data_IF_855221572281
#
_entry.id   IF_855221572281
#
_cell.length_a   1.000
_cell.length_b   1.000
_cell.length_c   1.000
_cell.angle_alpha   90.00
_cell.angle_beta   90.00
_cell.angle_gamma   90.00
#
_symmetry.space_group_name_H-M   'P 1'
#
loop_
_entity.id
_entity.type
_entity.pdbx_description
1 polymer ?
#
# COMPACT_ATOMS: atom_id res chain seq x y z
N UNK A 1 -2.80 28.08 14.36
CA UNK A 1 -2.30 27.97 15.43
C UNK A 1 -2.03 26.15 15.86
N UNK A 2 -0.38 26.62 16.05
CA UNK A 2 0.94 25.44 15.89
C UNK A 2 0.25 24.44 17.08
N UNK A 3 -0.19 23.27 16.87
CA UNK A 3 -0.27 22.18 18.05
C UNK A 3 1.08 21.78 18.63
N UNK A 4 1.75 22.81 19.50
CA UNK A 4 2.59 22.29 19.94
C UNK A 4 3.35 20.89 20.29
N UNK A 5 4.14 20.30 19.80
CA UNK A 5 4.68 18.47 19.98
C UNK A 5 4.59 18.11 21.53
N UNK A 6 4.16 18.96 23.07
CA UNK A 6 4.05 18.78 24.27
C UNK A 6 2.44 17.96 23.90
N UNK A 7 1.61 18.16 23.45
CA UNK A 7 0.32 18.01 24.08
C UNK A 7 -0.39 16.64 22.89
N UNK A 8 0.81 15.76 22.30
CA UNK A 8 0.76 14.85 21.68
C UNK A 8 1.35 13.52 22.44
N UNK A 9 1.54 13.75 23.54
CA UNK A 9 3.14 12.64 24.41
C UNK A 9 1.68 11.34 24.46
N UNK A 10 1.63 10.77 23.75
CA UNK A 10 1.51 9.15 23.54
C UNK A 10 2.37 8.39 23.47
N UNK A 11 2.79 8.14 24.78
CA UNK A 11 3.85 7.37 24.97
C UNK A 11 3.62 6.11 24.05
N UNK A 12 5.26 5.81 23.45
CA UNK A 12 4.82 4.65 21.98
C UNK A 12 4.85 3.37 22.87
N UNK A 13 4.99 3.09 23.64
CA UNK A 13 5.13 1.95 24.18
C UNK A 13 3.23 1.42 24.28
N UNK A 14 2.11 2.19 24.89
CA UNK A 14 0.78 2.00 25.07
C UNK A 14 0.24 1.75 23.35
N UNK A 15 0.83 2.19 22.10
CA UNK A 15 0.51 1.07 21.16
C UNK A 15 1.25 0.19 20.85
N UNK A 16 2.53 -0.15 21.19
CA UNK A 16 2.97 -1.29 21.38
C UNK A 16 2.39 -2.37 21.54
N UNK A 17 1.75 -2.40 23.03
CA UNK A 17 1.40 -3.05 24.02
C UNK A 17 -0.31 -3.32 23.43
N UNK A 18 -0.99 -2.64 22.44
CA UNK A 18 -2.51 -3.82 21.89
C UNK A 18 -1.99 -4.67 21.18
N UNK A 19 -0.95 -4.53 20.26
CA UNK A 19 -0.84 -5.68 19.56
C UNK A 19 -0.93 -6.88 20.38
N UNK A 20 -0.32 -6.70 21.47
CA UNK A 20 -0.33 -7.90 22.50
C UNK A 20 -1.72 -8.14 23.60
N UNK A 21 -2.61 -7.64 22.90
CA UNK A 21 -3.93 -7.39 23.63
C UNK A 21 -4.62 -9.22 23.42
N UNK A 22 -5.20 -10.01 24.14
CA UNK A 22 -6.11 -10.83 23.60
C UNK A 22 -7.09 -10.52 22.34
N UNK A 23 -7.51 -11.27 21.53
CA UNK A 23 -7.97 -11.06 20.46
C UNK A 23 -9.29 -10.94 20.68
N UNK A 24 -9.69 -11.24 21.63
CA UNK A 24 -11.69 -10.87 22.25
C UNK A 24 -11.16 -9.35 22.72
N UNK A 25 -10.88 -8.75 23.51
CA UNK A 25 -10.40 -7.70 23.76
C UNK A 25 -9.92 -6.59 22.80
N UNK A 26 -9.42 -7.31 21.46
CA UNK A 26 -9.18 -6.68 20.41
C UNK A 26 -10.47 -6.23 19.67
N UNK A 27 -11.22 -7.16 19.26
CA UNK A 27 -12.26 -7.06 18.96
C UNK A 27 -13.26 -5.78 19.86
N UNK A 28 -13.64 -6.08 21.02
CA UNK A 28 -14.05 -4.81 21.88
C UNK A 28 -13.92 -3.46 21.57
N UNK A 29 -12.44 -3.45 21.58
CA UNK A 29 -11.44 -1.98 21.34
C UNK A 29 -11.88 -1.81 20.02
N UNK A 30 -11.90 -2.51 18.86
CA UNK A 30 -12.29 -2.16 17.34
C UNK A 30 -13.55 -1.48 17.41
N UNK A 31 -14.76 -2.21 18.29
CA UNK A 31 -16.24 -1.73 18.14
C UNK A 31 -16.14 -0.58 18.70
N UNK A 32 -15.76 -0.28 19.82
CA UNK A 32 -15.58 1.43 20.88
C UNK A 32 -14.90 2.24 19.69
N UNK A 33 -14.01 2.03 18.81
CA UNK A 33 -13.20 2.79 18.35
C UNK A 33 -14.19 3.30 16.95
N UNK A 34 -15.21 2.32 16.46
CA UNK A 34 -15.77 2.29 15.41
C UNK A 34 -16.92 3.27 16.12
N UNK A 35 -17.63 3.30 17.13
CA UNK A 35 -18.85 3.80 17.44
C UNK A 35 -18.66 5.54 17.78
N UNK A 36 -17.29 5.65 18.15
CA UNK A 36 -16.50 6.84 18.49
C UNK A 36 -16.33 7.91 17.70
N UNK A 37 -15.90 7.00 16.50
CA UNK A 37 -15.63 7.76 15.00
C UNK A 37 -17.28 7.93 14.62
N UNK A 38 -18.14 7.06 14.69
CA UNK A 38 -19.32 7.81 14.05
C UNK A 38 -20.22 8.53 14.80
N UNK A 39 -20.16 8.39 15.79
CA UNK A 39 -20.92 9.40 16.77
C UNK A 39 -20.13 10.73 16.76
N UNK A 40 -18.86 10.75 16.52
CA UNK A 40 -18.13 12.03 16.96
C UNK A 40 -18.54 13.07 15.30
N UNK A 41 -18.80 12.32 13.83
CA UNK A 41 -18.97 12.38 12.86
C UNK A 41 -20.36 12.66 12.46
N UNK A 42 -21.59 12.32 13.66
CA UNK A 42 -22.96 11.87 13.65
C UNK A 42 -23.17 11.09 12.51
N UNK A 43 -22.60 10.30 11.72
CA UNK A 43 -22.65 9.31 11.02
C UNK A 43 -22.52 9.83 9.60
N UNK A 44 -21.94 10.86 9.18
CA UNK A 44 -21.08 11.34 8.17
C UNK A 44 -20.03 10.65 8.00
N UNK A 45 -19.73 9.04 8.07
CA UNK A 45 -18.82 8.15 7.75
C UNK A 45 -18.58 7.21 6.35
N UNK A 46 -17.94 6.68 5.91
CA UNK A 46 -17.58 5.24 5.06
C UNK A 46 -16.61 4.57 5.04
N UNK A 47 -16.71 3.28 4.73
CA UNK A 47 -15.29 2.41 4.37
C UNK A 47 -14.61 2.53 3.39
N UNK A 48 -13.03 2.79 3.38
CA UNK A 48 -12.24 3.27 2.73
C UNK A 48 -11.95 1.42 1.95
N UNK A 49 -13.15 1.24 1.09
CA UNK A 49 -13.26 -0.15 0.75
C UNK A 49 -12.10 -0.90 -0.43
N UNK A 50 -10.97 -1.77 -0.15
CA UNK A 50 -10.36 -1.78 -1.47
C UNK A 50 -10.61 -2.87 -1.96
N UNK A 51 -11.30 -4.17 -1.52
CA UNK A 51 -11.85 -5.60 -1.80
C UNK A 51 -10.79 -6.52 -1.19
N UNK A 52 -9.40 -6.11 -0.62
CA UNK A 52 -8.67 -6.97 0.27
C UNK A 52 -9.03 -7.32 1.33
N UNK A 53 -8.48 -8.27 1.69
CA UNK A 53 -9.17 -8.70 2.93
C UNK A 53 -9.03 -8.13 4.22
N UNK A 54 -8.22 -7.46 4.33
CA UNK A 54 -8.18 -6.24 5.87
C UNK A 54 -9.06 -5.53 5.47
N UNK A 55 -9.78 -4.54 4.53
CA UNK A 55 -10.83 -3.81 4.50
C UNK A 55 -12.10 -4.50 4.21
N UNK A 56 -12.24 -6.02 3.87
CA UNK A 56 -13.63 -6.51 3.63
C UNK A 56 -13.61 -7.32 5.26
N UNK A 57 -12.77 -7.70 5.78
CA UNK A 57 -12.84 -7.65 7.25
C UNK A 57 -13.26 -6.13 8.39
N UNK A 58 -12.92 -4.95 7.79
CA UNK A 58 -13.17 -3.84 8.15
C UNK A 58 -14.78 -3.42 8.05
N UNK A 59 -15.09 -3.28 6.87
CA UNK A 59 -16.36 -3.66 5.81
C UNK A 59 -17.21 -4.33 6.78
N UNK A 60 -17.12 -5.46 7.04
CA UNK A 60 -17.63 -6.65 7.78
C UNK A 60 -18.12 -5.53 9.17
N UNK A 61 -17.01 -5.73 10.16
CA UNK A 61 -16.90 -5.25 11.59
C UNK A 61 -17.94 -3.95 11.37
N UNK A 62 -17.75 -3.07 10.31
CA UNK A 62 -18.61 -1.35 10.70
C UNK A 62 -20.29 -1.73 10.43
N UNK A 63 -20.25 -2.78 9.51
CA UNK A 63 -21.84 -2.78 9.31
C UNK A 63 -22.76 -3.71 10.38
N UNK A 64 -22.16 -4.77 10.68
CA UNK A 64 -22.40 -5.16 11.65
C UNK A 64 -22.41 -4.73 12.92
N UNK A 65 -21.07 -3.98 13.51
CA UNK A 65 -21.37 -3.31 14.67
C UNK A 65 -22.32 -2.47 15.04
N UNK A 66 -22.27 -1.31 13.40
CA UNK A 66 -23.06 -0.25 13.72
C UNK A 66 -24.63 -0.73 13.15
N UNK A 67 -24.95 -1.68 12.88
CA UNK A 67 -26.52 -2.17 12.40
C UNK A 67 -26.84 -1.62 11.14
N UNK A 68 -26.26 -0.75 10.79
CA UNK A 68 -26.31 0.24 9.05
C UNK A 68 -25.65 0.14 8.17
N UNK A 69 -26.08 0.48 7.25
CA UNK A 69 -25.87 0.80 6.08
C UNK A 69 -24.59 1.68 5.05
N UNK A 70 -23.66 1.42 6.01
CA UNK A 70 -22.48 2.64 6.23
C UNK A 70 -22.22 2.30 4.83
N UNK A 71 -21.70 3.55 3.92
CA UNK A 71 -21.43 3.21 2.90
C UNK A 71 -19.70 2.98 2.54
N UNK A 72 -19.31 2.25 1.62
CA UNK A 72 -17.97 1.95 0.67
C UNK A 72 -17.75 2.61 -0.01
N UNK A 73 -16.28 3.05 0.28
CA UNK A 73 -15.71 3.67 -1.14
C UNK A 73 -14.54 3.09 -1.90
N UNK A 74 -14.68 2.88 -2.82
CA UNK A 74 -13.56 2.06 -3.78
C UNK A 74 -12.83 3.03 -5.00
N UNK A 75 -11.52 3.00 -5.03
CA UNK A 75 -11.11 3.74 -5.77
C UNK A 75 -10.41 2.78 -6.88
N UNK A 76 -11.16 2.63 -8.36
CA UNK A 76 -11.02 1.78 -8.99
C UNK A 76 -9.96 2.53 -9.82
N UNK A 77 -8.48 2.12 -9.77
CA UNK A 77 -7.40 2.55 -10.57
C UNK A 77 -6.96 1.98 -11.47
N UNK A 78 -7.49 0.68 -12.21
CA UNK A 78 -7.18 -0.43 -12.89
C UNK A 78 -5.95 -0.60 -12.94
N UNK A 79 -5.51 -0.94 -11.89
CA UNK A 79 -4.44 -1.39 -11.39
C UNK A 79 -4.43 -2.71 -10.39
N UNK A 80 -5.43 -3.04 -9.39
CA UNK A 80 -6.01 -3.77 -9.11
C UNK A 80 -6.22 -5.16 -9.78
N UNK A 81 -6.27 -6.49 -8.83
CA UNK A 81 -6.58 -7.83 -9.99
C UNK A 81 -7.98 -7.94 -9.90
N UNK A 82 -7.95 -8.30 -11.33
CA UNK A 82 -9.55 -8.20 -11.99
C UNK A 82 -10.40 -8.87 -11.52
N UNK A 83 -10.15 -10.04 -10.37
CA UNK A 83 -10.92 -10.89 -9.57
C UNK A 83 -11.47 -9.69 -8.34
N UNK A 84 -10.57 -8.82 -8.10
CA UNK A 84 -10.81 -8.11 -7.12
C UNK A 84 -11.92 -7.26 -7.20
N UNK A 85 -11.84 -6.40 -8.76
CA UNK A 85 -12.73 -5.49 -9.28
C UNK A 85 -14.03 -6.15 -9.48
N UNK A 86 -13.89 -7.56 -9.54
CA UNK A 86 -15.52 -8.00 -9.35
C UNK A 86 -15.81 -8.16 -8.23
N UNK A 87 -15.19 -8.49 -7.41
CA UNK A 87 -15.53 -9.27 -6.28
C UNK A 87 -15.91 -7.91 -5.28
N UNK A 88 -15.12 -6.46 -5.49
CA UNK A 88 -15.81 -5.58 -4.90
C UNK A 88 -17.46 -4.74 -5.35
N UNK A 89 -17.83 -5.36 -6.54
CA UNK A 89 -19.11 -5.02 -7.13
C UNK A 89 -20.15 -6.25 -6.68
N UNK A 90 -19.60 -7.41 -6.06
CA UNK A 90 -20.25 -8.28 -5.39
C UNK A 90 -21.08 -7.55 -3.52
N UNK A 91 -20.61 -6.50 -3.79
CA UNK A 91 -20.84 -5.91 -2.20
C UNK A 91 -21.69 -4.45 -2.34
N UNK A 92 -22.83 -4.31 -1.36
CA UNK A 92 -23.93 -3.58 -1.86
C UNK A 92 -23.71 -2.20 -1.00
N UNK A 93 -24.19 -0.84 -1.84
CA UNK A 93 -23.57 0.33 -1.52
C UNK A 93 -22.32 0.67 -1.56
N UNK A 94 -21.51 -0.15 -2.50
CA UNK A 94 -20.56 0.58 -2.89
C UNK A 94 -20.17 1.81 -4.00
N UNK A 95 -19.49 2.82 -3.48
CA UNK A 95 -19.50 4.19 -4.38
C UNK A 95 -17.85 3.88 -5.02
N UNK A 96 -17.99 3.68 -6.51
CA UNK A 96 -17.16 3.30 -6.88
C UNK A 96 -16.15 4.83 -7.91
N UNK A 97 -15.01 5.24 -7.21
CA UNK A 97 -14.20 6.34 -7.73
C UNK A 97 -13.29 5.89 -8.70
N UNK A 98 -13.00 6.94 -9.72
CA UNK A 98 -12.08 6.81 -11.03
C UNK A 98 -11.43 7.92 -10.83
N UNK A 99 -9.26 7.58 -11.04
CA UNK A 99 -8.76 8.64 -11.02
C UNK A 99 -8.85 9.36 -12.46
N UNK A 100 -8.54 10.75 -12.46
CA UNK A 100 -8.75 11.77 -14.04
C UNK A 100 -7.70 10.98 -14.74
N UNK A 101 -6.66 10.30 -14.19
CA UNK A 101 -5.33 10.04 -15.33
C UNK A 101 -5.31 8.62 -15.12
N UNK A 102 -4.85 8.14 -16.53
CA UNK A 102 -4.73 6.92 -16.30
C UNK A 102 -3.14 6.24 -15.75
N UNK A 103 -2.35 4.83 -15.60
CA UNK A 103 -1.37 4.82 -14.47
C UNK A 103 -0.45 5.25 -16.11
N UNK A 104 -0.58 4.87 -17.40
CA UNK A 104 0.43 5.30 -18.13
C UNK A 104 0.41 6.92 -18.77
N UNK A 105 -0.50 7.64 -18.23
CA UNK A 105 -0.29 9.11 -18.14
C UNK A 105 0.28 9.28 -16.99
N UNK A 106 0.02 8.91 -15.84
CA UNK A 106 1.19 9.14 -14.35
C UNK A 106 2.38 8.73 -14.40
N UNK A 107 2.57 7.66 -15.16
CA UNK A 107 4.34 7.40 -15.64
C UNK A 107 4.82 8.22 -16.59
N UNK A 108 4.05 8.72 -17.38
CA UNK A 108 4.45 9.91 -18.18
C UNK A 108 5.18 10.81 -18.08
N UNK A 109 4.09 11.48 -17.13
CA UNK A 109 4.02 12.84 -16.69
C UNK A 109 5.22 13.12 -15.07
N UNK A 110 5.25 11.89 -14.35
CA UNK A 110 5.71 11.68 -12.94
C UNK A 110 6.68 10.81 -12.75
N UNK A 111 6.95 9.50 -13.63
CA UNK A 111 7.77 8.46 -13.81
C UNK A 111 7.18 7.21 -13.15
N UNK A 112 7.95 6.28 -12.95
CA UNK A 112 7.83 4.73 -12.19
C UNK A 112 7.58 4.83 -11.07
N UNK A 113 6.81 3.98 -10.18
CA UNK A 113 6.91 3.41 -8.51
C UNK A 113 7.71 2.57 -8.41
N UNK A 114 9.40 2.47 -8.56
CA UNK A 114 10.41 1.84 -8.28
C UNK A 114 11.01 2.18 -7.09
N UNK A 115 11.66 0.71 -6.20
CA UNK A 115 12.55 0.53 -5.48
C UNK A 115 11.48 1.00 -4.36
N UNK A 116 11.41 2.39 -3.75
CA UNK A 116 10.41 2.72 -2.53
C UNK A 116 9.69 3.93 -2.48
N UNK A 117 8.47 4.41 -1.91
CA UNK A 117 8.02 5.89 -2.26
C UNK A 117 8.87 6.45 -1.21
N UNK A 118 10.02 6.35 -0.65
CA UNK A 118 11.17 7.40 -0.26
C UNK A 118 11.97 7.65 -1.07
N UNK A 119 13.18 6.52 -1.48
CA UNK A 119 13.86 6.53 -2.43
C UNK A 119 13.42 7.77 -3.70
N UNK A 120 12.45 7.23 -4.22
CA UNK A 120 11.60 7.53 -5.69
C UNK A 120 11.51 9.05 -5.32
N UNK A 121 10.67 9.46 -3.71
CA UNK A 121 10.84 10.82 -3.67
C UNK A 121 12.03 11.53 -3.37
N UNK A 122 13.29 11.45 -2.92
CA UNK A 122 14.23 11.53 -2.56
C UNK A 122 15.29 11.42 -4.69
N UNK A 123 15.01 10.75 -5.46
CA UNK A 123 16.08 10.89 -6.76
C UNK A 123 14.70 11.98 -7.41
N UNK A 124 13.36 12.31 -7.47
CA UNK A 124 13.01 12.69 -7.73
C UNK A 124 12.90 14.51 -7.63
N UNK A 125 13.12 14.62 -6.11
CA UNK A 125 13.81 16.07 -5.49
C UNK A 125 15.22 16.09 -6.27
N UNK A 126 15.79 15.56 -6.15
CA UNK A 126 17.67 15.55 -6.93
C UNK A 126 17.49 15.76 -7.83
N UNK A 127 16.81 15.65 -9.15
CA UNK A 127 16.61 15.25 -10.40
C UNK A 127 16.10 16.74 -10.84
N UNK A 128 15.18 16.83 -10.15
CA UNK A 128 14.15 18.25 -10.71
C UNK A 128 13.50 19.28 -9.75
N UNK A 129 14.21 18.83 -8.16
CA UNK A 129 13.66 19.26 -7.23
C UNK A 129 14.52 20.79 -7.10
N UNK A 130 14.21 22.16 -7.14
CA UNK A 130 15.09 23.49 -6.62
C UNK A 130 15.51 23.20 -5.23
N UNK A 131 16.37 22.35 -4.94
CA UNK A 131 16.70 22.32 -3.56
C UNK A 131 18.33 23.30 -3.33
N UNK A 132 18.62 23.82 -2.10
CA UNK A 132 19.87 24.42 -1.35
C UNK A 132 20.92 23.71 -1.51
N UNK A 133 22.20 23.81 -1.73
CA UNK A 133 23.29 23.12 -1.60
C UNK A 133 23.20 22.24 -0.44
N UNK A 134 23.12 23.03 0.27
CA UNK A 134 23.11 22.11 2.02
C UNK A 134 22.16 21.12 1.74
N UNK A 135 20.96 20.85 1.53
CA UNK A 135 20.02 19.63 1.33
C UNK A 135 20.31 19.28 0.41
N UNK A 136 20.75 19.11 -0.96
CA UNK A 136 21.01 18.58 -1.73
C UNK A 136 22.10 17.54 -1.20
N UNK A 137 23.27 18.55 -0.46
CA UNK A 137 24.54 17.49 0.06
C UNK A 137 23.92 16.65 0.69
N UNK A 138 22.75 16.89 1.69
CA UNK A 138 22.28 16.02 3.05
C UNK A 138 21.81 14.72 1.79
N UNK A 139 20.73 15.14 1.08
CA UNK A 139 20.38 14.22 0.33
C UNK A 139 21.23 12.76 -0.81
N UNK A 140 22.49 13.47 -0.55
CA UNK A 140 23.83 12.76 -1.60
C UNK A 140 24.52 12.00 -0.64
N UNK A 141 25.38 12.67 0.54
CA UNK A 141 25.97 12.74 2.13
C UNK A 141 25.76 12.50 3.24
N UNK A 142 24.78 12.49 3.44
CA UNK A 142 24.35 13.15 4.55
C UNK A 142 24.94 14.13 5.29
N UNK A 143 24.50 14.72 6.79
CA UNK A 143 25.02 16.12 6.99
C UNK A 143 25.46 15.99 9.06
N UNK A 144 25.57 16.18 9.50
CA UNK A 144 25.11 16.69 10.91
C UNK A 144 24.34 16.22 11.62
N UNK A 145 23.11 15.68 10.66
CA UNK A 145 21.84 15.36 11.33
C UNK A 145 21.86 14.05 10.78
N UNK A 146 22.63 13.17 10.53
CA UNK A 146 22.88 12.26 10.04
C UNK A 146 22.58 11.83 8.93
N UNK A 147 22.56 10.34 8.76
CA UNK A 147 22.07 9.71 7.26
C UNK A 147 21.14 9.63 7.04
N UNK A 148 20.08 9.18 7.80
CA UNK A 148 18.30 8.45 7.39
C UNK A 148 17.67 9.24 5.68
N UNK A 149 18.06 11.18 5.89
CA UNK A 149 17.69 11.40 4.58
C UNK A 149 18.86 10.95 3.44
N UNK A 150 19.48 10.01 3.30
CA UNK A 150 21.02 9.97 2.47
C UNK A 150 19.89 9.27 1.62
N UNK A 151 20.21 9.22 0.70
CA UNK A 151 20.28 8.17 -0.69
C UNK A 151 21.04 6.77 -0.59
N UNK A 152 20.49 6.08 -0.78
CA UNK A 152 21.08 4.96 -0.11
C UNK A 152 22.79 4.24 -1.45
N UNK A 153 23.42 4.22 -1.54
CA UNK A 153 24.91 4.15 -2.66
C UNK A 153 24.15 3.50 -4.30
N UNK A 154 23.65 2.39 -3.99
CA UNK A 154 23.31 1.50 -4.87
C UNK A 154 21.76 1.98 -5.45
N UNK A 155 21.52 2.95 -5.13
CA UNK A 155 20.10 3.85 -5.86
C UNK A 155 20.03 4.95 -6.57
N UNK A 156 21.98 5.50 -6.46
CA UNK A 156 22.46 6.73 -7.09
C UNK A 156 22.39 7.05 -8.38
N UNK A 157 22.49 5.47 -9.38
CA UNK A 157 22.06 5.01 -10.25
C UNK A 157 21.01 5.18 -11.37
N UNK A 158 19.98 5.75 -10.41
CA UNK A 158 18.77 6.02 -10.83
C UNK A 158 18.59 7.20 -11.08
N UNK A 159 19.79 8.67 -10.71
CA UNK A 159 19.68 9.93 -10.63
C UNK A 159 20.09 10.15 -12.32
N UNK A 160 20.86 9.26 -13.15
CA UNK A 160 21.29 9.49 -14.23
C UNK A 160 20.57 8.28 -15.23
N UNK A 161 19.63 7.67 -14.95
CA UNK A 161 18.54 7.06 -15.61
C UNK A 161 17.75 7.59 -16.54
N UNK A 162 17.60 6.86 -17.97
CA UNK A 162 16.83 7.14 -19.12
C UNK A 162 15.44 7.57 -18.80
N UNK A 163 14.97 7.39 -17.36
CA UNK A 163 13.20 7.31 -17.02
C UNK A 163 13.13 8.12 -15.81
N UNK A 164 12.10 8.77 -14.98
CA UNK A 164 11.73 9.70 -14.06
C UNK A 164 11.13 8.37 -13.31
N UNK A 165 11.60 8.23 -11.85
CA UNK A 165 11.04 7.53 -10.64
C UNK A 165 10.34 8.75 -9.48
N UNK A 166 8.51 8.40 -9.06
CA UNK A 166 8.31 9.46 -7.99
C UNK A 166 7.42 8.68 -7.09
N UNK A 167 6.82 8.78 -6.54
CA UNK A 167 5.74 8.25 -5.29
C UNK A 167 4.40 8.68 -5.34
N UNK A 168 4.18 9.60 -6.63
CA UNK A 168 3.23 10.22 -7.17
C UNK A 168 2.09 9.69 -7.48
N UNK A 169 2.11 8.35 -8.00
CA UNK A 169 1.20 7.41 -8.41
C UNK A 169 0.19 7.54 -7.79
N UNK A 170 0.59 7.19 -6.04
CA UNK A 170 -0.35 6.95 -5.47
C UNK A 170 -1.14 8.21 -5.35
N UNK A 171 -0.86 9.18 -5.06
CA UNK A 171 -1.56 10.32 -5.04
C UNK A 171 -2.44 10.80 -5.86
N UNK A 172 -2.25 10.75 -7.24
CA UNK A 172 -3.16 10.85 -8.35
C UNK A 172 -3.85 9.82 -8.36
N UNK A 173 -3.35 8.38 -8.26
CA UNK A 173 -4.77 7.74 -8.37
C UNK A 173 -5.57 7.07 -7.17
N UNK A 174 -5.21 7.52 -5.86
CA UNK A 174 -6.27 6.73 -4.83
C UNK A 174 -6.35 8.23 -4.28
N UNK A 175 -5.50 9.08 -3.58
CA UNK A 175 -5.68 9.78 -2.68
C UNK A 175 -6.78 11.06 -3.17
N UNK A 176 -6.19 11.47 -4.44
CA UNK A 176 -6.96 12.49 -5.07
C UNK A 176 -8.46 12.35 -4.84
N UNK A 177 -9.05 10.79 -5.89
CA UNK A 177 -10.26 10.58 -6.04
C UNK A 177 -10.66 10.41 -4.73
N UNK A 178 -10.24 10.09 -3.35
CA UNK A 178 -10.79 10.17 -2.03
C UNK A 178 -11.01 11.75 -1.38
N UNK A 179 -10.13 12.32 -1.64
CA UNK A 179 -10.37 14.03 -1.46
C UNK A 179 -11.34 15.02 -2.14
N UNK A 180 -11.38 14.35 -3.56
CA UNK A 180 -12.72 15.04 -4.31
C UNK A 180 -14.06 14.54 -3.90
N UNK A 181 -14.31 13.30 -3.24
CA UNK A 181 -15.21 12.96 -2.83
C UNK A 181 -15.36 13.06 -1.19
N UNK A 182 -14.31 13.49 -0.60
CA UNK A 182 -14.90 13.85 1.14
C UNK A 182 -14.93 15.65 0.72
N UNK A 183 -14.74 16.33 0.00
CA UNK A 183 -14.94 17.73 -0.66
C UNK A 183 -16.59 17.57 -1.05
N UNK A 184 -17.01 16.73 -1.59
CA UNK A 184 -18.45 16.81 -2.25
C UNK A 184 -19.25 16.53 -1.23
N UNK A 185 -19.07 15.31 -0.35
CA UNK A 185 -19.68 14.40 0.68
C UNK A 185 -19.62 15.25 1.85
N UNK A 186 -18.46 15.76 2.65
CA UNK A 186 -18.40 15.65 3.55
C UNK A 186 -18.11 14.49 4.45
N UNK A 187 -18.22 13.57 4.20
CA UNK A 187 -18.03 12.12 4.78
C UNK A 187 -16.67 11.53 5.28
N UNK A 188 -16.27 10.88 6.27
CA UNK A 188 -15.06 10.83 7.11
C UNK A 188 -14.10 9.16 6.82
N UNK A 189 -13.17 8.56 6.28
CA UNK A 189 -13.24 7.50 6.42
C UNK A 189 -12.66 6.86 7.54
N UNK A 190 -13.59 5.10 7.80
CA UNK A 190 -12.49 3.98 8.24
C UNK A 190 -11.49 3.40 7.26
N UNK A 191 -10.14 3.14 7.69
CA UNK A 191 -9.36 2.30 7.01
C UNK A 191 -8.73 1.47 7.51
N UNK A 192 -8.63 -0.03 6.48
CA UNK A 192 -8.31 -0.95 7.11
C UNK A 192 -7.15 -1.34 6.91
N UNK A 193 -6.32 -0.59 7.54
CA UNK A 193 -4.59 -0.74 7.47
C UNK A 193 -4.21 -1.54 9.18
N UNK A 194 -3.69 -2.25 9.11
CA UNK A 194 -2.72 -3.02 10.40
C UNK A 194 -1.25 -2.29 10.79
N UNK A 195 -0.93 -2.19 11.83
CA UNK A 195 0.72 -2.31 11.93
C UNK A 195 1.67 -3.11 11.55
N UNK A 196 1.09 -4.37 11.32
CA UNK A 196 1.83 -4.94 10.75
C UNK A 196 2.33 -5.13 9.26
N UNK A 197 1.75 -3.80 8.51
CA UNK A 197 1.97 -3.50 6.92
C UNK A 197 3.08 -2.76 6.68
N UNK A 198 3.73 -2.28 7.77
CA UNK A 198 4.96 -1.31 7.64
C UNK A 198 5.57 -0.84 8.71
N UNK A 199 6.97 -0.25 8.79
CA UNK A 199 7.88 0.17 9.75
C UNK A 199 6.75 1.42 9.88
N UNK A 200 6.66 2.44 8.79
CA UNK A 200 6.17 3.52 8.74
C UNK A 200 4.53 3.68 9.35
N UNK A 201 3.92 2.56 9.11
CA UNK A 201 2.60 2.38 9.54
C UNK A 201 2.83 2.28 11.02
N UNK A 202 3.69 1.42 11.65
CA UNK A 202 3.81 1.27 12.81
C UNK A 202 3.71 2.54 13.80
N UNK A 203 5.13 3.18 12.85
CA UNK A 203 4.98 4.87 13.48
C UNK A 203 3.92 5.68 12.83
N UNK A 204 3.39 5.87 12.04
CA UNK A 204 2.47 6.54 12.02
C UNK A 204 1.36 6.46 13.04
N UNK A 205 0.93 5.10 13.38
CA UNK A 205 -0.60 5.11 14.39
C UNK A 205 0.16 5.04 16.21
N UNK A 206 1.55 5.03 15.89
CA UNK A 206 2.26 5.13 17.50
C UNK A 206 1.74 6.81 17.80
N UNK A 207 2.45 7.50 16.59
CA UNK A 207 2.33 9.16 16.77
C UNK A 207 0.47 9.47 16.92
N UNK A 208 -0.22 8.78 16.10
CA UNK A 208 -1.43 9.87 15.97
C UNK A 208 -2.59 8.46 16.48
N UNK A 209 -2.62 7.51 16.69
CA UNK A 209 -3.71 6.77 17.42
C UNK A 209 -4.63 6.14 15.95
N UNK A 210 -5.36 5.92 16.53
CA UNK A 210 -6.89 5.11 16.20
C UNK A 210 -7.29 6.09 15.47
N UNK A 211 -8.19 6.81 15.78
CA UNK A 211 -9.07 7.62 15.88
C UNK A 211 -8.34 8.79 15.98
N UNK A 212 -8.14 9.49 14.44
CA UNK A 212 -7.60 10.96 14.21
C UNK A 212 -8.78 12.07 13.80
N UNK A 213 -8.84 12.99 14.56
CA UNK A 213 -10.38 14.04 14.50
C UNK A 213 -9.64 15.48 14.20
N UNK A 214 -8.66 15.47 14.43
CA UNK A 214 -8.10 17.34 14.28
C UNK A 214 -6.26 16.82 13.50
N UNK A 215 -7.03 16.42 11.95
CA UNK A 215 -6.01 16.35 11.14
C UNK A 215 -6.40 17.16 9.70
N UNK A 216 -5.13 18.01 8.83
CA UNK A 216 -5.05 17.81 7.71
C UNK A 216 -6.08 16.85 7.04
N UNK A 217 -5.87 15.44 7.03
CA UNK A 217 -6.45 14.39 6.59
C UNK A 217 -7.43 13.79 7.84
N UNK A 218 -8.53 13.81 8.65
CA UNK A 218 -8.79 13.13 9.30
C UNK A 218 -9.09 11.46 9.44
N UNK A 219 -9.04 10.84 10.19
CA UNK A 219 -9.33 9.48 9.46
C UNK A 219 -9.52 8.28 10.83
N UNK A 220 -10.05 7.33 10.43
CA UNK A 220 -10.05 6.34 11.79
C UNK A 220 -9.51 5.06 11.38
N UNK A 221 -8.36 4.48 11.71
CA UNK A 221 -8.05 2.88 11.97
C UNK A 221 -8.22 1.85 12.51
N UNK A 222 -9.75 1.30 13.02
CA UNK A 222 -10.09 0.65 14.27
C UNK A 222 -9.18 -0.56 14.20
N UNK A 223 -8.87 -1.61 13.08
CA UNK A 223 -7.90 -2.01 12.96
C UNK A 223 -6.55 -2.43 13.11
N UNK A 224 -6.02 -1.02 13.39
CA UNK A 224 -4.72 -0.79 13.56
C UNK A 224 -3.53 -1.35 14.23
N UNK A 225 -4.07 -1.91 15.94
CA UNK A 225 -3.41 -2.60 16.43
C UNK A 225 -3.58 -4.34 15.94
N UNK A 226 -4.09 -4.78 14.98
CA UNK A 226 -4.17 -6.01 15.02
C UNK A 226 -3.30 -6.46 14.08
N UNK A 227 -3.05 -7.96 14.23
CA UNK A 227 -2.16 -8.97 13.58
C UNK A 227 -2.67 -9.09 12.54
N UNK A 228 -1.72 -9.76 11.44
CA UNK A 228 -2.36 -10.81 10.30
C UNK A 228 -3.30 -11.68 10.41
N UNK A 229 -2.53 -12.36 11.69
CA UNK A 229 -3.48 -13.93 12.16
C UNK A 229 -4.72 -13.07 12.49
N UNK A 230 -5.25 -12.05 13.30
CA UNK A 230 -6.38 -11.53 13.99
C UNK A 230 -7.21 -11.21 12.91
N UNK A 231 -7.02 -10.78 11.76
CA UNK A 231 -7.33 -10.19 10.82
C UNK A 231 -8.03 -11.97 9.91
N UNK A 232 -7.02 -12.84 9.67
CA UNK A 232 -7.46 -14.40 9.08
C UNK A 232 -8.45 -14.91 10.13
N UNK A 233 -7.94 -14.84 11.47
CA UNK A 233 -9.08 -15.56 12.99
C UNK A 233 -10.62 -14.78 12.58
N UNK A 234 -10.81 -13.62 12.18
CA UNK A 234 -12.05 -12.95 11.88
C UNK A 234 -12.59 -13.64 11.13
N UNK A 235 -12.34 -13.51 9.59
CA UNK A 235 -12.49 -13.49 8.07
C UNK A 235 -12.93 -15.23 8.54
N UNK A 236 -12.16 -16.24 8.69
CA UNK A 236 -12.50 -17.42 9.16
C UNK A 236 -14.10 -17.51 10.31
N UNK A 237 -13.32 -17.12 11.24
CA UNK A 237 -14.89 -17.06 12.63
C UNK A 237 -15.69 -17.00 11.68
N UNK A 238 -16.29 -15.21 11.13
CA UNK A 238 -17.32 -14.79 10.92
C UNK A 238 -17.39 -15.57 9.00
N UNK A 239 -17.21 -16.70 8.61
CA UNK A 239 -17.75 -17.28 7.34
C UNK A 239 -17.30 -16.10 6.40
N UNK A 240 -16.74 -15.10 6.07
CA UNK A 240 -16.94 -14.01 5.36
C UNK A 240 -16.33 -14.45 3.92
N UNK A 241 -16.91 -13.90 2.94
CA UNK A 241 -16.96 -13.67 1.45
C UNK A 241 -15.11 -13.31 1.05
N UNK A 242 -14.64 -13.96 0.50
CA UNK A 242 -13.06 -13.64 0.25
C UNK A 242 -13.15 -13.61 -1.40
N UNK A 243 -12.02 -12.34 -1.85
CA UNK A 243 -11.57 -12.53 -3.45
C UNK A 243 -11.17 -13.30 -3.19
N UNK A 244 -11.68 -14.65 -4.92
CA UNK A 244 -10.65 -15.75 -4.90
C UNK A 244 -9.57 -16.04 -5.20
N UNK A 245 -8.61 -14.38 -5.45
CA UNK A 245 -7.20 -14.31 -5.20
C UNK A 245 -6.17 -14.69 -4.06
N UNK A 246 -7.08 -14.36 -3.07
CA UNK A 246 -7.18 -15.43 -1.55
C UNK A 246 -6.54 -16.48 -1.56
N UNK A 247 -7.83 -17.46 -2.71
CA UNK A 247 -7.92 -18.97 -2.18
C UNK A 247 -9.03 -18.81 -1.21
N UNK A 248 -8.67 -19.81 -0.50
CA UNK A 248 -9.05 -20.47 1.03
C UNK A 248 -8.79 -19.50 1.99
N UNK A 249 -9.19 -19.27 3.36
CA UNK A 249 -8.45 -19.16 5.03
C UNK A 249 -8.41 -20.40 4.82
N UNK A 250 -7.44 -21.26 5.78
CA UNK A 250 -6.87 -22.66 6.44
C UNK A 250 -6.24 -21.87 7.38
N UNK A 251 -6.48 -23.35 8.84
CA UNK A 251 -6.46 -23.10 10.07
C UNK A 251 -5.61 -24.20 10.22
N UNK A 252 -4.24 -24.23 10.40
CA UNK A 252 -3.42 -25.63 10.70
C UNK A 252 -2.42 -25.11 11.57
N UNK A 253 -1.86 -26.30 12.44
CA UNK A 253 -0.71 -26.10 13.53
C UNK A 253 -0.84 -24.66 14.09
N UNK A 254 -1.95 -24.06 14.84
CA UNK A 254 -2.56 -22.97 15.61
C UNK A 254 -2.41 -21.56 14.35
N UNK A 255 -2.23 -21.79 13.16
CA UNK A 255 -2.04 -20.96 12.59
C UNK A 255 -2.98 -20.54 11.12
N UNK A 256 -3.66 -19.18 10.82
CA UNK A 256 -4.23 -19.30 9.61
C UNK A 256 -3.60 -18.48 8.73
N UNK A 257 -3.77 -19.19 7.37
CA UNK A 257 -3.08 -18.84 6.05
C UNK A 257 -4.36 -18.67 4.80
N UNK A 258 -3.71 -18.13 4.20
CA UNK A 258 -4.67 -17.93 3.04
C UNK A 258 -4.04 -19.13 1.94
N UNK A 259 -4.66 -20.15 0.98
CA UNK A 259 -3.54 -20.91 -0.04
C UNK A 259 -3.52 -20.37 -1.41
N UNK A 260 -4.15 -18.59 -1.49
CA UNK A 260 -3.58 -18.27 -2.88
C UNK A 260 -2.55 -16.58 -2.20
N UNK A 261 -2.92 -15.56 -2.55
CA UNK A 261 -2.14 -14.66 -2.36
C UNK A 261 -1.75 -14.13 -1.25
N UNK A 262 -1.07 -14.11 -0.55
CA UNK A 262 -1.12 -13.55 0.96
C UNK A 262 -1.50 -11.93 1.25
N UNK A 263 -1.23 -11.06 0.35
CA UNK A 263 -1.91 -9.63 -0.06
C UNK A 263 -2.13 -9.42 -1.45
N UNK A 264 -2.70 -8.54 -1.80
CA UNK A 264 -3.03 -7.70 -2.94
C UNK A 264 -2.97 -6.28 -2.96
N UNK A 265 -2.47 -6.12 -4.00
CA UNK A 265 -2.56 -4.24 -4.45
C UNK A 265 -2.33 -4.01 -5.59
N UNK A 266 -1.56 -2.81 -6.10
CA UNK A 266 -1.53 -2.66 -7.59
C UNK A 266 -0.23 -3.87 -8.15
N UNK A 267 -1.04 -4.71 -8.85
CA UNK A 267 -0.44 -5.33 -9.68
C UNK A 267 1.33 -5.00 -9.91
N UNK A 268 0.65 -3.85 -11.29
CA UNK A 268 1.81 -2.98 -11.85
C UNK A 268 2.94 -2.12 -10.97
N UNK A 269 2.69 -2.38 -9.90
CA UNK A 269 3.65 -1.32 -8.55
C UNK A 269 4.68 -2.17 -8.39
N UNK A 270 6.38 -1.38 -8.86
CA UNK A 270 7.62 -2.08 -9.19
C UNK A 270 8.19 -1.71 -7.38
N UNK A 271 7.38 -0.54 -6.88
CA UNK A 271 7.74 -0.43 -5.06
C UNK A 271 7.89 -1.44 -4.85
N UNK A 272 9.28 -1.81 -3.84
CA UNK A 272 9.67 -3.27 -3.06
C UNK A 272 9.77 -4.86 -3.69
N UNK A 273 9.64 -4.54 -4.99
CA UNK A 273 9.44 -5.58 -5.96
C UNK A 273 11.03 -6.24 -5.68
N UNK A 274 12.67 -5.20 -5.52
CA UNK A 274 13.50 -5.80 -4.95
C UNK A 274 14.17 -6.37 -3.86
N UNK A 275 12.64 -6.68 -3.15
CA UNK A 275 13.34 -6.86 -1.67
C UNK A 275 12.25 -8.49 -1.76
N UNK A 276 11.60 -8.70 -2.93
CA UNK A 276 10.88 -10.02 -2.47
C UNK A 276 11.87 -11.06 -3.41
N UNK A 277 11.16 -12.48 -2.85
CA UNK A 277 11.72 -13.83 -3.18
C UNK A 277 11.09 -13.99 -4.40
N UNK A 278 12.41 -14.53 -5.49
CA UNK A 278 11.86 -15.33 -6.55
C UNK A 278 11.22 -16.55 -6.44
N UNK A 279 9.67 -16.72 -7.33
CA UNK A 279 9.62 -15.90 -8.08
C UNK A 279 8.44 -14.71 -7.53
N UNK A 280 9.06 -13.50 -7.92
CA UNK A 280 8.24 -12.13 -7.01
C UNK A 280 7.63 -11.77 -8.03
N UNK A 281 6.44 -10.89 -7.49
CA UNK A 281 5.14 -10.78 -8.06
C UNK A 281 4.73 -10.63 -9.48
N UNK A 282 6.18 -9.48 -10.50
CA UNK A 282 5.81 -10.01 -11.93
C UNK A 282 6.52 -11.12 -12.60
N UNK A 283 7.28 -12.25 -12.05
CA UNK A 283 6.88 -13.38 -12.81
C UNK A 283 5.78 -14.16 -12.39
N UNK A 284 5.29 -14.57 -11.18
CA UNK A 284 3.73 -14.37 -10.79
C UNK A 284 2.89 -14.15 -11.93
N UNK A 285 2.84 -12.70 -12.22
CA UNK A 285 1.93 -12.48 -13.20
C UNK A 285 2.16 -12.94 -14.52
N UNK A 286 3.45 -13.02 -14.50
CA UNK A 286 3.45 -13.58 -16.06
C UNK A 286 2.72 -15.22 -16.31
N UNK A 287 2.50 -16.08 -15.36
CA UNK A 287 1.59 -17.08 -15.01
C UNK A 287 0.19 -17.19 -15.03
N UNK A 288 0.11 -15.88 -13.87
CA UNK A 288 -1.35 -16.08 -13.06
C UNK A 288 -2.22 -15.22 -14.92
N UNK A 289 -1.30 -14.07 -15.23
CA UNK A 289 -1.83 -12.89 -15.69
C UNK A 289 -1.49 -12.60 -16.83
N UNK A 290 -1.11 -13.53 -17.79
CA UNK A 290 -0.35 -13.47 -19.06
C UNK A 290 -0.54 -11.33 -19.89
N UNK A 291 -1.56 -11.83 -19.85
CA UNK A 291 -2.20 -10.40 -20.81
C UNK A 291 -1.55 -9.02 -19.66
N UNK A 292 -1.96 -9.02 -18.83
CA UNK A 292 -1.41 -7.79 -17.67
C UNK A 292 0.18 -7.81 -17.93
N UNK A 293 0.80 -8.99 -17.75
CA UNK A 293 2.13 -8.93 -17.65
C UNK A 293 2.62 -8.55 -19.03
N UNK A 294 2.05 -8.83 -20.27
CA UNK A 294 2.71 -8.68 -21.22
C UNK A 294 2.14 -7.06 -21.68
N UNK A 295 0.99 -6.14 -21.16
CA UNK A 295 1.07 -5.17 -21.17
C UNK A 295 2.16 -4.01 -20.13
N UNK A 296 2.53 -4.98 -19.28
CA UNK A 296 3.37 -4.00 -18.50
C UNK A 296 5.12 -3.78 -19.19
N UNK A 297 5.18 -5.08 -19.63
CA UNK A 297 6.69 -5.65 -19.79
C UNK A 297 7.07 -4.43 -21.30
N UNK A 298 5.75 -4.77 -22.31
CA UNK A 298 5.55 -4.16 -23.73
C UNK A 298 6.28 -2.72 -23.55
N UNK A 299 7.19 -2.53 -24.89
CA UNK A 299 7.73 -1.30 -25.12
C UNK A 299 6.40 0.50 -25.43
N UNK A 300 7.41 1.17 -24.44
CA UNK A 300 6.08 2.53 -25.29
C UNK A 300 5.60 2.56 -26.36
N UNK A 301 6.63 3.06 -27.56
CA UNK A 301 6.09 2.62 -28.76
C UNK A 301 5.22 1.62 -29.39
N UNK A 302 5.08 0.50 -28.61
CA UNK A 302 3.97 -0.33 -28.89
C UNK A 302 2.54 -0.35 -28.03
N UNK A 303 2.93 0.37 -27.38
CA UNK A 303 1.16 1.06 -26.63
C UNK A 303 1.34 0.34 -24.86
N UNK A 304 2.79 -0.76 -24.35
CA UNK A 304 2.70 -1.20 -23.40
C UNK A 304 3.70 0.41 -22.36
N UNK A 305 3.57 -0.58 -20.87
CA UNK A 305 4.47 0.56 -20.08
C UNK A 305 5.67 0.63 -19.89
N UNK A 306 6.56 -0.51 -20.59
CA UNK A 306 8.11 -0.50 -20.77
C UNK A 306 8.57 -0.85 -19.88
N UNK A 307 7.89 -1.81 -18.60
CA UNK A 307 8.64 -1.98 -17.43
C UNK A 307 9.89 -2.69 -17.58
N UNK A 308 9.72 -3.37 -18.35
CA UNK A 308 11.15 -4.32 -18.69
C UNK A 308 12.17 -3.50 -18.58
N UNK A 309 12.18 -2.70 -19.32
CA UNK A 309 13.86 -1.76 -19.69
C UNK A 309 13.64 -1.49 -17.98
N UNK A 310 13.17 -0.77 -17.30
CA UNK A 310 13.37 0.04 -15.77
C UNK A 310 13.61 -1.43 -15.51
N UNK A 311 13.04 -2.23 -15.12
CA UNK A 311 13.55 -3.39 -14.56
C UNK A 311 14.27 -4.07 -14.32
N UNK A 312 15.08 -3.98 -15.88
CA UNK A 312 16.54 -4.52 -15.95
C UNK A 312 16.88 -3.39 -15.74
N UNK A 313 17.16 -2.05 -15.71
CA UNK A 313 17.77 -0.66 -15.25
C UNK A 313 18.46 -1.12 -13.66
N UNK A 314 17.39 -1.43 -13.03
CA UNK A 314 17.16 -1.88 -11.56
C UNK A 314 18.05 -3.51 -10.95
N UNK A 315 18.58 -4.19 -12.13
CA UNK A 315 18.57 -5.90 -11.77
C UNK A 315 17.47 -6.33 -10.90
N UNK A 316 16.28 -6.19 -11.78
CA UNK A 316 14.71 -6.96 -11.07
C UNK A 316 14.37 -7.99 -11.87
N UNK A 317 14.79 -9.31 -11.38
CA UNK A 317 14.50 -10.29 -12.39
C UNK A 317 12.56 -10.05 -12.89
N UNK A 318 12.24 -10.23 -14.52
CA UNK A 318 10.57 -10.35 -14.28
C UNK A 318 10.09 -11.53 -15.34
N UNK A 319 11.01 -12.37 -15.29
CA UNK A 319 10.52 -13.48 -16.49
C UNK A 319 11.20 -14.92 -15.81
N UNK A 320 10.19 -15.95 -15.85
CA UNK A 320 10.42 -16.95 -15.24
C UNK A 320 11.83 -17.38 -15.99
N UNK A 321 11.86 -17.64 -16.81
CA UNK A 321 13.10 -18.70 -17.68
C UNK A 321 14.69 -18.10 -17.72
N UNK A 322 14.59 -17.53 -16.02
CA UNK A 322 16.51 -16.96 -16.38
C UNK A 322 16.87 -17.58 -14.86
N UNK A 323 18.02 -17.83 -15.06
CA UNK A 323 19.01 -18.50 -14.01
C UNK A 323 19.11 -16.57 -12.96
N UNK A 324 18.85 -16.90 -12.08
CA UNK A 324 18.93 -15.87 -11.19
C UNK A 324 20.08 -15.67 -10.15
N UNK A 325 21.32 -15.48 -10.56
CA UNK A 325 22.27 -15.54 -9.61
C UNK A 325 22.77 -14.22 -8.74
N UNK A 326 22.99 -15.14 -7.58
CA UNK A 326 23.32 -14.12 -6.55
C UNK A 326 24.41 -13.49 -6.73
N UNK A 327 25.17 -12.22 -6.58
CA UNK A 327 26.21 -11.63 -6.15
C UNK A 327 27.07 -12.41 -5.25
N UNK A 328 28.54 -12.74 -5.02
CA UNK A 328 29.21 -13.05 -4.00
C UNK A 328 29.36 -12.02 -2.93
N UNK A 329 28.72 -12.08 -1.95
CA UNK A 329 28.60 -11.36 -0.41
C UNK A 329 27.68 -10.01 -1.01
N UNK A 330 25.99 -10.34 -1.76
CA UNK A 330 25.19 -9.71 -2.21
C UNK A 330 23.95 -10.09 -1.96
N UNK A 331 23.04 -9.41 -1.78
CA UNK A 331 21.73 -9.43 -1.99
C UNK A 331 21.00 -9.15 -3.12
N UNK A 332 21.77 -8.99 -4.35
CA UNK A 332 21.26 -8.26 -5.39
C UNK A 332 21.49 -9.44 -6.75
N UNK A 333 20.46 -9.71 -7.34
CA UNK A 333 19.86 -10.76 -8.23
C UNK A 333 20.35 -10.27 -10.05
N UNK A 334 21.17 -10.74 -10.03
CA UNK A 334 21.50 -10.47 -11.48
C UNK A 334 20.86 -10.97 -12.79
N UNK A 335 19.94 -10.52 -13.77
CA UNK A 335 19.55 -11.37 -14.67
C UNK A 335 20.23 -11.46 -15.63
N UNK A 336 20.71 -12.72 -15.69
CA UNK A 336 21.51 -12.81 -17.00
C UNK A 336 20.31 -13.80 -18.37
N UNK A 337 20.00 -12.67 -19.11
CA UNK A 337 19.07 -13.29 -20.32
C UNK A 337 19.61 -14.94 -21.03
N UNK A 338 19.08 -15.71 -20.91
CA UNK A 338 19.58 -16.87 -21.58
C UNK A 338 19.72 -16.69 -22.68
N UNK A 339 21.04 -16.71 -23.57
CA UNK A 339 21.68 -16.49 -24.52
C UNK A 339 20.76 -18.17 -25.52
N UNK A 340 19.49 -17.76 -26.13
CA UNK A 340 19.01 -18.96 -26.78
C UNK A 340 19.92 -19.27 -27.73
#
# INVERSE_FOLDING_TARGET
>A
MYIQDIDLKLKDWAFSQRKSLPYELKLLLTKKRIEDWYSYWQGDVYVSFSGGLDSTVLLHLVRDHLYNDIPAVFVDTGLEYPELREFVKTFDDVTILKPQKSFRQVIKEYGYPIVSKETAAKIRKLRHGKLSDRYRNYLMNGDERGSLGKLAEKWKILLDAPFDTSEKCCDVMKKKPFKEYHKRTNKYPYIGITQDEGFQRQRQYEKTGCNVYEANTPKSQPMGFWTKQDVLRYAFENNLNICSVYGKIVYENGIYRTTGVERTGCMFCAFGCHLEKCPNRFQKMQTTHPQLYQYCMKDWEKGGLGLAKVLDYINIPYMNNVKVMKEPGGELYQQFKMTI
#
